data_IF_014040720919
#
_entry.id   IF_014040720919
#
_cell.length_a   1.000
_cell.length_b   1.000
_cell.length_c   1.000
_cell.angle_alpha   90.00
_cell.angle_beta   90.00
_cell.angle_gamma   90.00
#
_symmetry.space_group_name_H-M   'P 1'
#
loop_
_entity.id
_entity.type
_entity.pdbx_description
1 polymer ?
#
# COMPACT_ATOMS: atom_id res chain seq x y z
N UNK A 1 -8.50 -6.52 15.10
CA UNK A 1 -7.65 -5.38 14.93
C UNK A 1 -6.92 -5.87 13.97
N UNK A 2 -6.20 -5.36 12.40
CA UNK A 2 -5.95 -5.74 11.49
C UNK A 2 -3.65 -5.50 11.92
N UNK A 3 -2.82 -6.78 11.87
CA UNK A 3 -2.10 -6.86 12.22
C UNK A 3 -1.63 -7.13 10.54
N UNK A 4 -0.21 -6.34 10.24
CA UNK A 4 0.56 -6.71 8.96
C UNK A 4 1.11 -7.49 9.34
N UNK A 5 1.62 -9.13 8.43
CA UNK A 5 2.66 -10.11 8.83
C UNK A 5 3.95 -9.43 8.24
N UNK A 6 4.71 -8.37 8.49
CA UNK A 6 5.71 -8.21 7.86
C UNK A 6 6.94 -8.57 7.99
N UNK A 7 6.86 -10.07 9.18
CA UNK A 7 8.13 -10.87 8.95
C UNK A 7 8.09 -11.97 7.98
N UNK A 8 6.78 -12.29 7.82
CA UNK A 8 6.28 -13.00 6.64
C UNK A 8 6.66 -13.06 5.55
N UNK A 9 6.36 -11.45 4.86
CA UNK A 9 6.87 -10.86 3.65
C UNK A 9 7.91 -10.65 2.96
N UNK A 10 8.29 -9.84 4.88
CA UNK A 10 10.47 -10.07 4.78
C UNK A 10 11.29 -11.54 4.27
N UNK A 11 10.02 -12.38 4.96
CA UNK A 11 11.13 -14.02 4.82
C UNK A 11 10.36 -14.37 3.38
N UNK A 12 9.79 -13.93 2.51
CA UNK A 12 9.10 -14.55 1.73
C UNK A 12 10.24 -13.37 0.46
N UNK A 13 10.29 -12.27 0.53
CA UNK A 13 10.88 -11.20 -0.32
C UNK A 13 12.40 -11.83 -0.18
N UNK A 14 12.81 -11.79 0.77
CA UNK A 14 14.41 -12.83 1.09
C UNK A 14 14.78 -13.75 0.54
N UNK A 15 13.61 -14.60 0.75
CA UNK A 15 14.30 -16.51 0.74
C UNK A 15 13.49 -16.94 -0.44
N UNK A 16 12.55 -16.30 -0.86
CA UNK A 16 11.23 -17.10 -2.18
C UNK A 16 11.73 -16.67 -3.12
N UNK A 17 11.60 -14.95 -3.30
CA UNK A 17 11.66 -14.04 -4.42
C UNK A 17 12.77 -13.92 -4.39
N UNK A 18 13.96 -13.45 -3.82
CA UNK A 18 15.57 -12.91 -3.70
C UNK A 18 15.41 -12.20 -4.10
N UNK A 19 14.94 -10.91 -3.59
CA UNK A 19 14.76 -9.81 -3.99
C UNK A 19 16.61 -8.70 -4.02
N UNK A 20 17.63 -9.31 -3.79
CA UNK A 20 18.77 -8.65 -3.68
C UNK A 20 19.25 -9.11 -5.38
N UNK A 21 18.71 -9.94 -5.66
CA UNK A 21 18.77 -10.25 -7.46
C UNK A 21 17.68 -9.25 -7.93
N UNK A 22 16.61 -8.68 -7.54
CA UNK A 22 15.93 -7.53 -8.04
C UNK A 22 16.53 -6.01 -8.00
N UNK A 23 17.74 -6.00 -6.86
CA UNK A 23 18.14 -4.55 -6.80
C UNK A 23 19.15 -4.81 -7.39
N UNK A 24 19.78 -5.91 -8.25
CA UNK A 24 20.97 -5.88 -8.55
C UNK A 24 20.50 -5.77 -10.36
N UNK A 25 18.86 -5.73 -10.55
CA UNK A 25 18.47 -5.06 -12.01
C UNK A 25 19.22 -4.20 -12.29
N UNK A 26 18.99 -3.80 -13.22
CA UNK A 26 18.99 -1.99 -14.13
C UNK A 26 17.40 -1.56 -13.27
N UNK A 27 17.23 0.02 -12.62
CA UNK A 27 16.44 0.04 -12.65
C UNK A 27 15.89 -0.04 -11.29
N UNK A 28 16.98 -0.81 -10.96
CA UNK A 28 16.19 -0.96 -9.36
C UNK A 28 17.31 -0.58 -8.20
N UNK A 29 18.22 0.23 -8.47
CA UNK A 29 19.71 0.57 -7.53
C UNK A 29 18.88 1.05 -6.71
N UNK A 30 18.03 1.81 -6.35
CA UNK A 30 17.25 1.98 -4.90
C UNK A 30 17.19 1.22 -3.70
N UNK A 31 16.84 -0.17 -4.31
CA UNK A 31 15.84 -1.18 -3.52
C UNK A 31 17.19 -1.64 -2.48
N UNK A 32 17.02 -1.73 -1.04
CA UNK A 32 17.79 -1.96 -0.45
C UNK A 32 16.76 -2.82 0.80
N UNK A 33 17.74 -3.94 1.56
CA UNK A 33 16.56 -4.32 3.19
C UNK A 33 15.95 -3.50 3.54
N UNK A 34 16.53 -2.25 3.70
CA UNK A 34 16.55 -1.28 4.69
C UNK A 34 15.18 -0.70 3.80
N UNK A 35 15.11 -0.25 3.09
CA UNK A 35 14.24 0.52 2.25
C UNK A 35 12.79 -0.26 2.12
N UNK A 36 13.27 -1.62 1.98
CA UNK A 36 11.83 -2.24 1.90
C UNK A 36 10.91 -2.87 3.32
N UNK A 37 11.86 -2.69 4.26
CA UNK A 37 11.48 -2.54 5.80
C UNK A 37 10.69 -1.54 5.75
N UNK A 38 10.96 -0.27 5.88
CA UNK A 38 10.59 1.30 5.96
C UNK A 38 9.17 0.75 5.32
N UNK A 39 9.26 0.72 4.28
CA UNK A 39 8.36 0.65 3.19
C UNK A 39 7.00 -0.41 3.97
N UNK A 40 7.02 -1.68 4.03
CA UNK A 40 6.15 -2.49 4.96
C UNK A 40 5.88 -2.34 6.11
N UNK A 41 6.44 -1.82 6.80
CA UNK A 41 6.46 -1.19 8.49
C UNK A 41 5.42 0.15 7.84
N UNK A 42 5.70 0.98 7.48
CA UNK A 42 4.65 1.98 7.02
C UNK A 42 3.49 1.94 6.55
N UNK A 43 3.56 0.99 5.55
CA UNK A 43 2.06 0.39 4.64
C UNK A 43 1.57 -0.68 5.93
N UNK A 44 1.70 -1.34 6.67
CA UNK A 44 1.28 -2.10 7.55
C UNK A 44 0.54 -0.85 9.08
N UNK A 45 1.28 0.36 8.83
CA UNK A 45 0.56 1.24 9.99
C UNK A 45 -0.28 1.71 9.22
N UNK A 46 -0.21 2.40 7.69
CA UNK A 46 -1.62 2.74 7.18
C UNK A 46 -2.97 1.77 6.82
N UNK A 47 -2.32 0.46 7.13
CA UNK A 47 -3.67 -0.85 7.09
C UNK A 47 -4.02 -0.80 8.10
N UNK A 48 -3.13 -1.07 9.50
CA UNK A 48 -3.82 -1.47 10.69
C UNK A 48 -4.25 -0.10 11.50
N UNK A 49 -3.83 1.64 11.02
CA UNK A 49 -4.66 2.39 12.17
C UNK A 49 -5.60 3.22 11.23
N UNK A 50 -5.37 3.07 9.66
CA UNK A 50 -6.40 3.65 9.19
C UNK A 50 -7.51 3.28 8.28
N UNK A 51 -6.97 2.28 7.97
CA UNK A 51 -7.99 1.45 6.67
C UNK A 51 -8.83 -0.10 7.60
N UNK A 52 -8.19 -0.41 8.23
CA UNK A 52 -8.87 -1.76 9.05
C UNK A 52 -9.87 -0.90 9.81
N UNK A 53 -9.56 -0.36 10.64
CA UNK A 53 -11.00 0.25 11.64
C UNK A 53 -12.14 0.93 10.50
N UNK A 54 -11.98 1.13 9.74
CA UNK A 54 -13.08 1.32 8.49
C UNK A 54 -14.09 0.51 8.16
N UNK A 55 -13.33 -0.69 8.17
CA UNK A 55 -13.66 -2.11 7.20
C UNK A 55 -15.52 -1.92 7.66
N UNK A 56 -15.44 -2.86 8.83
CA UNK A 56 -17.14 -3.09 9.61
C UNK A 56 -18.16 -1.97 9.23
N UNK A 57 -17.44 -0.90 9.62
CA UNK A 57 -18.44 0.12 9.69
C UNK A 57 -18.50 0.76 8.40
N UNK A 58 -18.00 0.58 7.26
CA UNK A 58 -17.50 0.62 6.20
C UNK A 58 -18.82 -0.46 5.32
N UNK A 59 -18.71 -1.40 5.52
CA UNK A 59 -19.43 -2.70 5.49
C UNK A 59 -21.13 -2.58 5.70
N UNK A 60 -21.31 -2.03 7.14
CA UNK A 60 -22.56 -2.09 7.24
C UNK A 60 -23.24 -0.76 6.84
N UNK A 61 -22.35 0.23 6.51
CA UNK A 61 -22.99 1.66 6.03
C UNK A 61 -22.90 1.57 4.47
N UNK A 62 -22.43 1.11 3.71
CA UNK A 62 -22.26 0.60 2.18
C UNK A 62 -22.42 2.15 1.38
N UNK A 63 -22.66 2.32 -0.13
CA UNK A 63 -22.07 3.87 -0.86
C UNK A 63 -23.92 3.54 -1.20
N UNK A 64 -24.28 5.01 -1.00
CA UNK A 64 -25.24 5.21 -1.57
C UNK A 64 -25.26 6.32 -3.19
N UNK A 65 -25.71 5.64 -3.96
CA UNK A 65 -25.87 6.39 -5.11
C UNK A 65 -27.23 7.35 -5.09
N UNK A 66 -27.43 9.03 -5.27
CA UNK A 66 -27.80 10.29 -5.41
C UNK A 66 -28.73 9.90 -6.73
N UNK A 67 -29.45 11.28 -6.80
CA UNK A 67 -30.65 10.91 -7.49
C UNK A 67 -30.36 11.90 -9.25
N UNK A 68 -28.92 12.63 -8.74
CA UNK A 68 -28.20 13.31 -9.69
C UNK A 68 -26.91 12.29 -10.31
N UNK A 69 -27.24 11.29 -9.57
CA UNK A 69 -25.75 10.02 -9.84
C UNK A 69 -24.69 10.17 -9.80
N UNK A 70 -24.47 10.74 -8.34
CA UNK A 70 -23.27 11.25 -7.66
C UNK A 70 -23.37 9.55 -6.72
N UNK A 71 -21.95 9.53 -6.25
CA UNK A 71 -22.19 8.34 -4.94
C UNK A 71 -21.25 9.05 -3.58
N UNK A 72 -22.15 8.82 -2.61
CA UNK A 72 -21.50 9.06 -1.39
C UNK A 72 -20.93 7.77 -0.61
N UNK A 73 -20.04 7.68 -0.51
CA UNK A 73 -18.99 6.84 0.40
C UNK A 73 -19.02 6.56 1.81
N UNK A 74 -19.30 5.82 2.32
CA UNK A 74 -19.29 5.75 3.96
C UNK A 74 -18.37 6.38 4.94
N UNK A 75 -18.62 7.08 6.05
CA UNK A 75 -17.61 8.10 6.51
C UNK A 75 -16.37 7.44 6.67
N UNK A 76 -15.12 8.47 6.51
CA UNK A 76 -13.81 8.20 7.05
C UNK A 76 -13.42 7.42 5.87
N UNK A 77 -13.81 7.24 4.51
CA UNK A 77 -13.32 6.41 3.67
C UNK A 77 -12.52 7.65 2.49
N UNK A 78 -12.96 8.78 2.27
CA UNK A 78 -12.56 9.77 1.68
C UNK A 78 -11.21 10.29 2.48
N UNK A 79 -11.12 10.44 3.77
CA UNK A 79 -9.85 10.78 4.67
C UNK A 79 -8.89 9.33 4.41
N UNK A 80 -9.32 8.37 4.64
CA UNK A 80 -8.38 6.74 4.34
C UNK A 80 -7.88 7.13 3.24
N UNK A 81 -8.62 7.62 1.64
CA UNK A 81 -8.34 7.85 0.30
C UNK A 81 -7.07 8.65 0.62
N UNK A 82 -7.45 9.98 0.68
CA UNK A 82 -6.36 11.24 0.89
C UNK A 82 -5.19 10.67 1.62
N UNK A 83 -4.99 9.98 2.70
CA UNK A 83 -4.02 9.46 3.70
C UNK A 83 -3.40 8.31 2.42
N UNK A 84 -3.82 7.22 2.12
CA UNK A 84 -3.07 6.48 1.02
C UNK A 84 -2.90 7.24 -0.38
N UNK A 85 -3.48 8.26 -0.70
CA UNK A 85 -2.95 8.72 -2.20
C UNK A 85 -1.48 9.67 -1.82
N UNK A 86 -1.78 10.70 -0.87
CA UNK A 86 -0.99 11.40 -0.46
C UNK A 86 0.69 10.54 0.18
N UNK A 87 0.64 9.59 0.72
CA UNK A 87 1.39 8.79 1.40
C UNK A 87 1.80 7.59 -0.14
N UNK A 88 1.62 8.19 -0.98
CA UNK A 88 2.17 7.52 -2.45
C UNK A 88 2.27 6.11 -2.21
N UNK A 89 1.10 5.62 -2.14
CA UNK A 89 1.10 4.16 -1.96
C UNK A 89 0.06 3.95 -3.18
N UNK A 90 -0.60 4.51 -3.90
CA UNK A 90 -1.25 4.33 -4.93
C UNK A 90 -0.50 4.33 -6.53
N UNK A 91 1.05 4.30 -6.35
CA UNK A 91 1.88 5.05 -7.33
C UNK A 91 3.32 4.09 -6.94
N UNK A 92 3.43 3.20 -5.97
CA UNK A 92 4.32 2.36 -5.47
C UNK A 92 5.24 1.76 -6.31
N UNK A 93 5.00 1.44 -7.47
CA UNK A 93 5.42 0.48 -8.50
C UNK A 93 5.59 1.37 -9.95
N UNK A 94 4.36 2.44 -9.90
CA UNK A 94 4.24 3.59 -11.20
C UNK A 94 5.64 4.05 -11.40
N UNK A 95 5.58 4.46 -12.96
CA UNK A 95 7.05 4.82 -13.57
C UNK A 95 7.45 6.37 -12.71
N UNK A 96 8.19 6.64 -12.19
CA UNK A 96 8.37 7.61 -11.98
C UNK A 96 8.44 9.27 -12.46
N UNK A 97 8.54 8.90 -13.84
CA UNK A 97 8.51 9.96 -15.22
C UNK A 97 7.05 10.21 -14.76
N UNK A 98 6.38 9.76 -14.38
CA UNK A 98 4.25 9.96 -14.03
C UNK A 98 4.08 9.97 -12.62
N UNK A 99 5.43 10.36 -11.83
CA UNK A 99 4.98 10.37 -10.21
C UNK A 99 4.88 9.13 -9.56
N UNK A 100 5.46 8.32 -9.77
CA UNK A 100 5.70 7.11 -9.45
C UNK A 100 6.69 6.87 -8.41
N UNK A 101 6.68 6.06 -7.37
CA UNK A 101 8.12 5.72 -6.89
C UNK A 101 8.87 4.13 -7.26
N UNK A 102 9.21 3.61 -8.97
CA UNK A 102 9.97 3.30 -9.39
C UNK A 102 9.96 2.11 -8.31
N UNK A 103 9.83 1.73 -7.13
CA UNK A 103 9.36 -0.14 -6.45
C UNK A 103 9.47 -1.07 -7.41
N UNK A 104 10.15 -1.93 -7.12
CA UNK A 104 9.46 -3.40 -7.56
C UNK A 104 8.43 -4.11 -7.47
N UNK A 105 7.01 -4.73 -8.29
CA UNK A 105 6.39 -4.91 -8.58
C UNK A 105 6.14 -5.90 -6.94
N UNK A 106 7.41 -6.83 -6.98
CA UNK A 106 6.97 -7.79 -5.34
C UNK A 106 7.25 -7.22 -4.24
N UNK A 107 7.59 -5.94 -4.06
CA UNK A 107 7.42 -5.15 -3.15
C UNK A 107 6.05 -4.56 -3.07
N UNK A 108 5.39 -3.58 -4.03
CA UNK A 108 4.37 -3.28 -3.89
C UNK A 108 3.24 -4.62 -3.94
N UNK A 109 3.39 -5.88 -4.39
CA UNK A 109 2.01 -6.80 -4.13
C UNK A 109 2.57 -7.46 -2.38
N UNK A 110 4.21 -7.13 -1.84
CA UNK A 110 3.82 -7.49 -0.63
C UNK A 110 2.94 -6.85 0.17
#
# INVERSE_FOLDING_TARGET
MYQAPIDDMKFVLRHLVGIDRVAAMQSYEMVSDDLVEAVLDEAGKLAGEVIAPLNHSGDMTGSVRNEDGSVTTPPGFSDAWKAMSEGGWVGLNADPEHGGQGLPQCVSAA
#
